data_IF_981871627050
#
_entry.id   IF_981871627050
#
_cell.length_a   1.000
_cell.length_b   1.000
_cell.length_c   1.000
_cell.angle_alpha   90.00
_cell.angle_beta   90.00
_cell.angle_gamma   90.00
#
_symmetry.space_group_name_H-M   'P 1'
#
loop_
_entity.id
_entity.type
_entity.pdbx_description
1 polymer ?
#
# COMPACT_ATOMS: atom_id res chain seq x y z
N UNK A 1 -10.32 -6.55 -21.82
CA UNK A 1 -9.85 -7.05 -21.59
C UNK A 1 -9.73 -7.49 -20.46
N UNK A 2 -9.42 -8.03 -20.68
CA UNK A 2 -9.28 -8.39 -19.57
C UNK A 2 -8.88 -7.57 -19.33
N UNK A 3 -9.17 -7.01 -18.26
CA UNK A 3 -8.65 -6.41 -17.38
C UNK A 3 -8.81 -7.27 -16.05
N UNK A 4 -7.56 -7.29 -15.61
CA UNK A 4 -7.29 -7.39 -14.49
C UNK A 4 -8.08 -7.03 -12.77
N UNK A 5 -7.83 -7.16 -12.14
CA UNK A 5 -8.25 -5.90 -10.91
C UNK A 5 -6.83 -5.26 -10.55
N UNK A 6 -6.12 -5.99 -11.00
CA UNK A 6 -4.23 -4.94 -10.94
C UNK A 6 -4.19 -3.79 -11.69
N UNK A 7 -5.01 -4.16 -12.48
CA UNK A 7 -5.36 -2.89 -13.59
C UNK A 7 -6.54 -1.41 -12.98
N UNK A 8 -6.69 -1.96 -12.06
CA UNK A 8 -7.69 -1.18 -11.17
C UNK A 8 -6.76 -0.02 -10.20
N UNK A 9 -5.33 -0.54 -9.76
CA UNK A 9 -4.74 0.58 -9.12
C UNK A 9 -3.90 1.68 -9.85
N UNK A 10 -4.48 2.57 -9.19
CA UNK A 10 -3.27 3.76 -9.36
C UNK A 10 -1.82 3.61 -9.49
N UNK A 11 -1.13 4.21 -10.16
CA UNK A 11 0.08 3.90 -10.25
C UNK A 11 0.76 4.07 -8.43
N UNK A 12 0.19 5.26 -8.20
CA UNK A 12 0.90 4.94 -6.81
C UNK A 12 0.85 3.82 -5.54
N UNK A 13 -0.76 3.65 -6.39
CA UNK A 13 -1.10 2.83 -4.93
C UNK A 13 -0.42 1.62 -5.28
N UNK A 14 0.33 0.47 -7.33
CA UNK A 14 1.05 -0.03 -7.35
C UNK A 14 2.12 0.41 -6.24
N UNK A 15 2.55 1.05 -6.21
CA UNK A 15 4.11 1.65 -6.09
C UNK A 15 4.11 0.64 -4.62
N UNK A 16 3.14 1.37 -3.85
CA UNK A 16 2.84 0.93 -2.02
C UNK A 16 2.59 -0.26 -2.14
N UNK A 17 1.80 -0.60 -2.88
CA UNK A 17 1.16 -2.28 -2.61
C UNK A 17 2.99 -3.31 -3.47
N UNK A 18 3.69 -2.55 -3.99
CA UNK A 18 4.64 -3.99 -4.61
C UNK A 18 5.91 -3.67 -3.24
N UNK A 19 5.70 -2.50 -2.36
CA UNK A 19 6.48 -2.49 -0.98
C UNK A 19 5.94 -3.40 -0.10
N UNK A 20 5.08 -3.71 -0.62
CA UNK A 20 4.63 -4.41 1.07
C UNK A 20 5.06 -5.97 0.56
N UNK A 21 4.98 -6.76 1.81
CA UNK A 21 5.23 -7.87 1.91
C UNK A 21 4.46 -8.42 3.30
N UNK A 22 4.64 -10.05 3.67
CA UNK A 22 4.30 -10.81 4.46
C UNK A 22 4.74 -10.31 5.70
N UNK A 23 5.59 -9.56 5.69
CA UNK A 23 6.22 -8.89 7.38
C UNK A 23 5.48 -7.77 7.31
N UNK A 24 5.19 -6.69 8.83
CA UNK A 24 4.74 -5.75 8.96
C UNK A 24 5.70 -4.67 8.07
N UNK A 25 5.79 -3.60 8.16
CA UNK A 25 6.40 -2.88 7.18
C UNK A 25 5.59 -1.14 8.11
N UNK A 26 6.64 -0.46 8.74
CA UNK A 26 6.18 0.83 9.29
C UNK A 26 5.82 1.66 7.98
N UNK A 27 4.83 2.65 8.49
CA UNK A 27 4.51 3.59 6.94
C UNK A 27 5.34 4.46 6.71
N UNK A 28 6.08 4.83 7.89
CA UNK A 28 7.70 6.05 7.29
C UNK A 28 8.60 5.19 6.30
N UNK A 29 8.75 3.56 6.42
CA UNK A 29 9.21 3.52 6.15
C UNK A 29 9.28 3.04 4.12
N UNK A 30 7.44 2.49 4.24
CA UNK A 30 6.82 2.60 3.30
C UNK A 30 6.99 4.07 2.32
N UNK A 31 6.99 4.95 2.84
CA UNK A 31 6.85 6.24 2.38
C UNK A 31 8.37 6.66 2.15
N UNK A 32 9.02 6.17 2.60
CA UNK A 32 10.21 6.57 2.08
C UNK A 32 10.54 5.69 1.08
N UNK A 33 10.89 4.05 1.51
CA UNK A 33 10.95 3.38 -0.05
C UNK A 33 10.19 3.77 -1.23
N UNK A 34 8.92 4.84 -1.62
CA UNK A 34 8.08 4.88 -2.47
C UNK A 34 9.00 6.07 -2.78
N UNK A 35 9.22 7.09 -2.08
CA UNK A 35 9.63 8.56 -2.06
C UNK A 35 8.42 9.24 -2.23
N UNK A 36 7.22 8.69 -1.79
CA UNK A 36 5.76 9.60 -1.75
C UNK A 36 5.56 10.60 -0.98
N UNK A 37 6.32 10.39 0.54
CA UNK A 37 5.84 11.21 1.51
C UNK A 37 4.92 10.63 2.16
N UNK A 38 4.80 11.02 3.98
CA UNK A 38 4.14 10.37 4.72
C UNK A 38 2.58 10.45 4.52
N UNK A 39 1.72 12.05 4.21
CA UNK A 39 0.50 12.01 3.96
C UNK A 39 0.08 11.13 2.62
N UNK A 40 1.26 11.40 1.55
CA UNK A 40 0.18 10.56 -0.10
C UNK A 40 0.45 9.33 0.72
N UNK A 41 1.24 8.57 1.32
CA UNK A 41 1.41 7.41 1.71
C UNK A 41 -0.05 6.81 2.54
N UNK A 42 -0.34 7.59 3.45
CA UNK A 42 -1.23 7.65 4.26
C UNK A 42 -2.92 7.25 3.27
N UNK A 43 -2.41 8.02 2.38
CA UNK A 43 -4.35 8.14 1.54
C UNK A 43 -3.99 6.90 1.00
N UNK A 44 -2.88 6.51 0.44
CA UNK A 44 -2.54 5.80 -0.73
C UNK A 44 -3.35 4.53 0.25
N UNK A 45 -2.53 3.77 1.60
CA UNK A 45 -2.83 2.51 1.85
C UNK A 45 -3.76 2.42 2.83
N UNK A 46 -4.76 3.82 2.62
CA UNK A 46 -6.59 3.52 2.88
C UNK A 46 -7.42 2.87 2.11
N UNK A 47 -6.78 3.33 0.99
CA UNK A 47 -7.27 3.10 -0.27
C UNK A 47 -6.84 1.56 -0.34
N UNK A 48 -6.24 1.37 0.18
CA UNK A 48 -5.45 -0.06 0.07
C UNK A 48 -5.86 -1.44 0.85
N UNK A 49 -6.31 -0.65 1.86
CA UNK A 49 -7.27 -1.17 2.87
C UNK A 49 -8.54 -1.59 2.55
N UNK A 50 -9.39 -0.63 2.38
CA UNK A 50 -10.57 -0.45 1.61
C UNK A 50 -10.41 -1.30 0.59
N UNK A 51 -10.02 -1.74 -0.10
CA UNK A 51 -9.89 -2.79 -1.43
C UNK A 51 -9.73 -4.02 -1.16
N UNK A 52 -9.27 -4.35 0.47
CA UNK A 52 -8.81 -5.68 1.30
C UNK A 52 -7.69 -6.02 0.58
N UNK A 53 -6.84 -4.99 -0.09
CA UNK A 53 -5.59 -5.41 -0.60
C UNK A 53 -4.00 -5.69 0.41
N UNK A 54 -4.19 -4.23 1.61
CA UNK A 54 -3.39 -4.86 2.72
C UNK A 54 -4.47 -5.06 4.10
N UNK A 55 -3.28 -5.08 5.26
CA UNK A 55 -4.49 -5.24 6.22
C UNK A 55 -2.94 -4.40 7.34
N UNK A 56 -3.78 -3.91 8.27
CA UNK A 56 -2.99 -2.80 9.01
C UNK A 56 -2.85 -3.90 10.51
N UNK A 57 -1.39 -4.30 10.38
CA UNK A 57 -1.22 -5.62 11.60
C UNK A 57 -1.25 -4.88 13.41
N UNK A 58 0.06 -3.62 12.95
CA UNK A 58 -0.13 -2.70 14.39
C UNK A 58 -0.45 -1.44 14.12
N UNK A 59 -0.57 -0.96 14.79
CA UNK A 59 -0.48 0.90 14.11
C UNK A 59 0.69 1.01 13.52
N UNK A 60 -0.09 1.85 12.29
CA UNK A 60 1.40 2.31 11.50
C UNK A 60 2.12 0.90 10.78
N UNK A 61 1.77 -0.19 10.97
CA UNK A 61 2.50 -1.47 10.42
C UNK A 61 1.96 -1.85 9.27
N UNK A 62 1.74 -1.96 7.82
CA UNK A 62 1.29 -2.66 6.93
C UNK A 62 1.29 -3.81 6.35
N UNK A 63 0.73 -4.91 6.17
CA UNK A 63 1.12 -6.00 5.52
C UNK A 63 0.48 -5.87 4.46
N UNK A 64 0.96 -6.83 3.09
CA UNK A 64 0.28 -7.62 2.27
C UNK A 64 -0.69 -8.63 2.68
N UNK A 65 -2.13 -8.45 2.12
CA UNK A 65 -3.70 -9.17 2.33
C UNK A 65 -3.41 -10.28 1.57
#
# INVERSE_FOLDING_TARGET
MGKNKKQCLAKEESLVYSCLSMEPKNIEKIAEETGLGISATAGILLGLLAKGLVFESFRNYYIEE
#
